data_IF_917172047510
#
_entry.id   IF_917172047510
#
_cell.length_a   1.000
_cell.length_b   1.000
_cell.length_c   1.000
_cell.angle_alpha   90.00
_cell.angle_beta   90.00
_cell.angle_gamma   90.00
#
_symmetry.space_group_name_H-M   'P 1'
#
loop_
_entity.id
_entity.type
_entity.pdbx_description
1 polymer ?
#
# COMPACT_ATOMS: atom_id res chain seq x y z
N UNK A 1 -20.40 10.30 9.62
CA UNK A 1 -20.70 8.75 9.46
C UNK A 1 -19.87 8.38 8.30
N UNK A 2 -20.01 8.46 6.82
CA UNK A 2 -19.49 8.02 5.87
C UNK A 2 -17.84 8.00 6.14
N UNK A 3 -17.49 9.17 6.76
CA UNK A 3 -15.70 9.31 7.46
C UNK A 3 -15.46 7.93 8.14
N UNK A 4 -15.99 8.09 9.05
CA UNK A 4 -15.49 6.60 9.92
C UNK A 4 -15.19 5.44 9.41
N UNK A 5 -16.27 4.92 8.51
CA UNK A 5 -16.67 3.89 7.63
C UNK A 5 -15.33 3.42 6.84
N UNK A 6 -15.46 4.54 5.93
CA UNK A 6 -13.89 5.03 5.33
C UNK A 6 -12.48 4.74 6.25
N UNK A 7 -12.24 5.21 7.11
CA UNK A 7 -11.39 5.56 8.08
C UNK A 7 -11.29 3.90 8.54
N UNK A 8 -12.06 2.85 8.87
CA UNK A 8 -12.24 1.92 9.32
C UNK A 8 -11.50 0.84 8.16
N UNK A 9 -12.19 0.75 6.78
CA UNK A 9 -11.73 0.37 5.86
C UNK A 9 -9.96 0.52 5.14
N UNK A 10 -9.99 1.59 5.71
CA UNK A 10 -8.39 1.63 5.56
C UNK A 10 -7.73 0.77 6.81
N UNK A 11 -7.82 0.91 7.83
CA UNK A 11 -7.71 -0.09 9.20
C UNK A 11 -7.31 -1.32 8.59
N UNK A 12 -8.38 -1.51 8.14
CA UNK A 12 -8.90 -3.14 7.66
C UNK A 12 -7.93 -3.50 6.59
N UNK A 13 -7.91 -2.71 5.69
CA UNK A 13 -6.70 -3.24 4.30
C UNK A 13 -5.28 -3.18 5.21
N UNK A 14 -4.90 -1.95 5.75
CA UNK A 14 -3.43 -2.57 6.16
C UNK A 14 -3.10 -3.33 7.33
N UNK A 15 -4.47 -3.46 8.43
CA UNK A 15 -4.35 -4.63 9.22
C UNK A 15 -4.19 -6.24 8.56
N UNK A 16 -4.80 -6.39 7.55
CA UNK A 16 -4.92 -7.72 6.79
C UNK A 16 -3.90 -7.95 5.64
N UNK A 17 -2.89 -6.55 5.40
CA UNK A 17 -1.64 -6.60 4.71
C UNK A 17 -0.45 -7.07 5.35
N UNK A 18 -0.59 -6.01 6.98
CA UNK A 18 0.21 -6.88 8.13
C UNK A 18 0.40 -8.28 8.23
N UNK A 19 -0.73 -8.80 8.24
CA UNK A 19 -1.06 -10.08 8.60
C UNK A 19 -0.66 -11.09 7.05
N UNK A 20 -0.91 -10.92 6.18
CA UNK A 20 -0.40 -11.39 4.91
C UNK A 20 1.35 -11.12 4.91
N UNK A 21 1.65 -9.80 5.31
CA UNK A 21 3.84 -10.17 5.75
C UNK A 21 4.11 -10.90 6.21
N UNK A 22 2.88 -10.98 7.58
CA UNK A 22 4.11 -11.89 9.04
C UNK A 22 3.44 -13.46 8.43
N UNK A 23 2.67 -13.82 7.68
CA UNK A 23 2.24 -15.00 7.74
C UNK A 23 3.26 -15.57 6.60
N UNK A 24 3.51 -17.40 7.07
CA UNK A 24 4.60 -18.16 6.54
C UNK A 24 3.77 -19.55 5.51
N UNK A 25 2.72 -19.66 5.69
CA UNK A 25 2.06 -20.52 5.03
C UNK A 25 1.05 -19.52 3.47
N UNK A 26 0.37 -20.87 3.30
CA UNK A 26 -0.66 -20.28 2.34
C UNK A 26 -1.69 -19.65 2.46
N UNK A 27 -1.69 -19.25 3.64
CA UNK A 27 -2.49 -17.98 4.32
C UNK A 27 -1.98 -17.01 3.89
N UNK A 28 -1.12 -16.52 3.65
CA UNK A 28 -0.45 -15.20 3.11
C UNK A 28 -0.90 -14.87 1.72
N UNK A 29 -1.08 -15.59 0.86
CA UNK A 29 -2.04 -15.93 -0.62
C UNK A 29 -3.60 -15.13 0.03
N UNK A 30 -4.39 -15.72 0.42
CA UNK A 30 -5.72 -15.20 1.19
C UNK A 30 -5.61 -13.85 1.64
N UNK A 31 -4.62 -13.73 2.50
CA UNK A 31 -4.55 -12.76 3.14
C UNK A 31 -3.96 -11.48 2.37
N UNK A 32 -3.63 -11.14 1.16
CA UNK A 32 -2.81 -10.61 0.46
C UNK A 32 -3.95 -10.62 -0.80
N UNK A 33 -4.73 -11.13 -1.04
CA UNK A 33 -6.26 -11.24 -2.27
C UNK A 33 -7.36 -10.46 -1.41
N UNK A 34 -7.44 -10.47 0.08
CA UNK A 34 -8.47 -10.05 1.24
C UNK A 34 -8.12 -8.65 1.12
N UNK A 35 -6.45 -8.10 1.07
CA UNK A 35 -6.07 -6.80 1.30
C UNK A 35 -6.57 -6.08 0.20
N UNK A 36 -6.72 -6.69 -1.56
CA UNK A 36 -6.67 -6.02 -2.74
C UNK A 36 -8.47 -5.98 -2.48
N UNK A 37 -8.98 -6.29 -1.93
CA UNK A 37 -10.43 -6.44 -2.10
C UNK A 37 -10.79 -5.62 -0.52
N UNK A 38 -9.91 -5.12 0.14
CA UNK A 38 -10.36 -4.25 1.12
C UNK A 38 -9.25 -3.09 0.90
N UNK A 39 -8.67 -3.03 0.14
CA UNK A 39 -8.10 -1.58 -0.23
C UNK A 39 -9.04 -0.79 -1.31
N UNK A 40 -9.99 -1.71 -2.40
CA UNK A 40 -10.77 -1.24 -3.07
C UNK A 40 -12.09 -0.67 -2.62
N UNK A 41 -12.74 -1.46 -1.42
CA UNK A 41 -13.68 -1.12 -0.40
C UNK A 41 -13.25 0.62 -0.20
N UNK A 42 -11.70 0.73 0.70
CA UNK A 42 -11.28 1.71 1.27
C UNK A 42 -11.50 3.18 -0.22
N UNK A 43 -11.38 2.94 -1.30
CA UNK A 43 -11.19 3.65 -2.32
C UNK A 43 -12.85 3.84 -3.04
N UNK A 44 -13.55 3.06 -2.91
CA UNK A 44 -15.01 3.16 -3.16
C UNK A 44 -16.15 4.01 -2.31
N UNK A 45 -15.18 3.77 -0.64
CA UNK A 45 -15.85 4.93 0.00
C UNK A 45 -15.18 6.19 0.13
N UNK A 46 -14.37 6.30 -0.37
CA UNK A 46 -13.05 7.39 0.03
C UNK A 46 -14.41 8.40 -1.36
N UNK A 47 -14.43 7.52 -2.34
CA UNK A 47 -15.52 8.86 -3.39
C UNK A 47 -16.16 9.06 -3.34
N UNK A 48 -17.45 7.86 -2.45
CA UNK A 48 -18.54 8.35 -1.50
C UNK A 48 -18.37 9.70 -0.79
N UNK A 49 -17.51 9.61 0.04
CA UNK A 49 -17.13 11.14 0.78
C UNK A 49 -17.25 12.34 -0.07
N UNK A 50 -16.01 12.06 -0.98
CA UNK A 50 -16.39 13.08 -2.40
C UNK A 50 -18.09 13.35 -3.14
N UNK A 51 -18.36 12.71 -3.33
CA UNK A 51 -19.71 13.31 -3.71
C UNK A 51 -20.63 13.70 -2.77
N UNK A 52 -20.18 12.92 -1.26
CA UNK A 52 -21.29 13.70 -0.14
C UNK A 52 -20.63 15.32 -0.03
N UNK A 53 -19.48 15.63 -0.40
CA UNK A 53 -18.74 16.52 0.03
C UNK A 53 -18.32 17.00 1.64
N UNK A 54 -18.08 16.04 1.93
CA UNK A 54 -17.52 15.51 3.37
C UNK A 54 -15.91 15.77 3.48
N UNK A 55 -15.48 17.01 4.00
CA UNK A 55 -14.32 17.11 4.15
C UNK A 55 -13.63 15.60 4.97
N UNK A 56 -12.63 14.74 4.84
CA UNK A 56 -11.38 14.01 5.33
C UNK A 56 -10.09 14.38 5.01
N UNK A 57 -9.64 13.37 6.28
CA UNK A 57 -8.06 13.01 5.94
C UNK A 57 -7.84 10.86 6.71
N UNK A 58 -6.49 11.23 5.96
CA UNK A 58 -5.89 9.86 6.12
C UNK A 58 -5.80 9.66 7.73
N UNK A 59 -6.13 10.27 8.83
CA UNK A 59 -5.68 9.89 9.69
C UNK A 59 -6.60 8.66 10.55
N UNK A 60 -6.04 7.98 11.01
CA UNK A 60 -6.12 6.62 11.66
C UNK A 60 -5.95 6.05 12.88
N UNK A 61 -6.66 4.96 13.55
CA UNK A 61 -5.51 4.84 14.32
C UNK A 61 -4.67 4.01 14.31
N UNK A 62 -3.49 3.59 14.93
CA UNK A 62 -2.16 2.70 14.68
C UNK A 62 -2.78 1.30 14.66
N UNK A 63 -2.33 0.41 13.66
CA UNK A 63 -2.27 -0.68 13.63
C UNK A 63 -2.02 -1.77 14.49
N UNK A 64 -2.69 -2.48 15.40
CA UNK A 64 -2.13 -3.00 16.41
C UNK A 64 -1.87 -4.30 15.88
N UNK A 65 -0.19 -4.59 16.11
CA UNK A 65 0.48 -5.93 15.39
C UNK A 65 0.47 -6.70 16.50
N UNK A 66 -0.07 -7.97 16.41
CA UNK A 66 0.25 -9.14 17.47
C UNK A 66 0.86 -10.25 16.70
N UNK A 67 1.64 -11.08 17.55
CA UNK A 67 2.95 -11.33 17.69
C UNK A 67 2.66 -12.85 17.81
N UNK A 68 3.31 -14.12 17.80
CA UNK A 68 2.87 -15.43 18.34
C UNK A 68 1.92 -16.69 17.58
N UNK A 69 0.92 -15.80 17.14
CA UNK A 69 -0.20 -16.61 17.05
C UNK A 69 -0.89 -15.71 15.53
N UNK A 70 -1.00 -16.09 14.63
CA UNK A 70 -1.91 -15.79 13.47
C UNK A 70 -3.22 -15.25 13.87
N UNK A 71 -3.74 -16.39 14.36
CA UNK A 71 -5.66 -16.29 15.09
C UNK A 71 -5.97 -14.53 15.88
N UNK A 72 -4.79 -14.06 16.33
CA UNK A 72 -4.78 -13.08 17.41
C UNK A 72 -4.76 -12.10 16.26
N UNK A 73 -4.08 -11.93 15.45
CA UNK A 73 -4.03 -10.81 13.85
C UNK A 73 -5.76 -10.57 13.17
N UNK A 74 -6.09 -11.98 12.98
CA UNK A 74 -7.88 -12.37 12.36
C UNK A 74 -8.62 -12.10 13.56
N UNK A 75 -8.66 -12.31 14.85
CA UNK A 75 -9.43 -11.58 15.17
C UNK A 75 -9.90 -9.99 15.51
N UNK A 76 -8.67 -9.50 15.58
CA UNK A 76 -9.04 -8.12 14.98
C UNK A 76 -9.08 -7.71 13.88
N UNK A 77 -9.08 -8.23 12.67
CA UNK A 77 -9.10 -7.95 11.44
C UNK A 77 -10.58 -8.12 11.45
N UNK A 78 -11.18 -9.24 11.83
CA UNK A 78 -12.87 -9.49 11.67
C UNK A 78 -13.51 -8.21 12.46
N UNK A 79 -13.12 -7.95 13.74
CA UNK A 79 -13.51 -7.21 14.79
C UNK A 79 -14.03 -5.75 14.27
N UNK A 80 -12.44 -5.45 13.01
CA UNK A 80 -12.99 -3.96 12.23
C UNK A 80 -13.90 -4.50 11.27
N UNK A 81 -13.81 -5.50 10.52
CA UNK A 81 -14.88 -6.00 9.40
C UNK A 81 -16.04 -5.87 9.49
N UNK A 82 -16.45 -6.39 11.22
CA UNK A 82 -17.55 -6.05 12.00
C UNK A 82 -18.64 -5.01 11.91
N UNK A 83 -17.28 -3.57 12.67
CA UNK A 83 -17.15 -2.64 12.79
C UNK A 83 -17.92 -1.51 11.20
N UNK A 84 -17.37 -2.42 10.27
CA UNK A 84 -17.46 -1.44 8.67
C UNK A 84 -18.68 -2.21 8.15
N UNK A 85 -19.63 -3.36 8.59
CA UNK A 85 -20.77 -3.92 7.96
C UNK A 85 -21.69 -3.22 8.80
N UNK A 86 -21.73 -3.00 10.37
CA UNK A 86 -22.86 -2.24 11.55
C UNK A 86 -22.45 -0.59 10.88
N UNK A 87 -21.79 -0.03 10.40
CA UNK A 87 -22.01 1.70 10.25
C UNK A 87 -22.47 1.12 8.58
N UNK A 88 -22.30 0.84 7.50
CA UNK A 88 -22.91 0.37 6.51
C UNK A 88 -24.01 0.64 6.38
N UNK A 89 -24.96 0.12 7.24
CA UNK A 89 -26.21 0.36 7.52
C UNK A 89 -27.16 1.41 7.47
N UNK A 90 -26.50 2.37 7.88
CA UNK A 90 -26.69 4.07 8.25
C UNK A 90 -26.26 4.76 6.65
N UNK A 91 -25.38 4.12 5.48
CA UNK A 91 -25.01 4.85 4.88
C UNK A 91 -26.20 4.99 3.76
N UNK A 92 -26.32 5.70 2.54
CA UNK A 92 -27.46 5.91 1.46
C UNK A 92 -27.50 5.46 0.70
N UNK A 93 -26.04 5.14 -0.18
CA UNK A 93 -25.49 4.12 -1.01
C UNK A 93 -25.98 2.75 -1.34
N UNK A 94 -27.26 2.23 -1.40
CA UNK A 94 -27.80 0.78 -0.97
C UNK A 94 -26.52 -0.25 -1.44
N UNK A 95 -26.11 -0.01 -2.73
CA UNK A 95 -25.96 -0.95 -3.69
C UNK A 95 -24.37 -1.26 -3.44
N UNK A 96 -23.68 -0.25 -3.29
CA UNK A 96 -22.34 -0.35 -2.67
C UNK A 96 -22.37 -0.65 -1.32
N UNK A 97 -22.91 -0.39 -0.28
CA UNK A 97 -23.42 -0.77 1.12
C UNK A 97 -23.92 -2.75 0.55
N UNK A 98 -24.38 -2.85 -0.11
CA UNK A 98 -25.09 -4.40 -0.15
C UNK A 98 -23.31 -5.27 -0.65
N UNK A 99 -22.65 -4.47 -1.80
CA UNK A 99 -21.65 -5.12 -2.38
C UNK A 99 -20.40 -5.48 -1.33
N UNK A 100 -20.06 -4.33 -0.68
CA UNK A 100 -19.16 -4.26 0.92
C UNK A 100 -19.64 -5.65 1.54
N UNK A 101 -20.89 -5.69 2.26
CA UNK A 101 -21.73 -6.49 3.50
C UNK A 101 -21.25 -7.83 2.81
N UNK A 102 -21.15 -7.90 1.66
CA UNK A 102 -21.39 -9.26 0.84
C UNK A 102 -20.13 -9.94 1.13
N UNK A 103 -19.00 -9.35 0.42
CA UNK A 103 -17.43 -9.39 0.97
C UNK A 103 -17.13 -9.82 2.43
N UNK A 104 -17.69 -8.93 3.10
CA UNK A 104 -17.59 -9.16 4.50
C UNK A 104 -17.83 -10.69 5.04
N UNK A 105 -18.62 -10.45 4.84
CA UNK A 105 -19.90 -12.14 4.98
C UNK A 105 -18.33 -12.82 4.73
N UNK A 106 -18.01 -12.88 3.04
CA UNK A 106 -17.43 -13.88 2.70
C UNK A 106 -15.94 -14.33 3.15
N UNK A 107 -15.44 -12.55 3.98
CA UNK A 107 -14.03 -12.90 4.28
C UNK A 107 -13.75 -13.37 5.78
N UNK A 108 -15.23 -12.88 6.65
CA UNK A 108 -15.17 -13.58 7.83
C UNK A 108 -15.09 -15.03 7.74
N UNK A 109 -16.11 -15.57 7.14
CA UNK A 109 -15.79 -16.76 7.12
C UNK A 109 -15.08 -17.89 7.14
N UNK A 110 -13.81 -17.52 5.49
CA UNK A 110 -13.05 -17.61 5.47
C UNK A 110 -11.56 -17.41 6.71
N UNK A 111 -11.85 -16.18 6.91
CA UNK A 111 -10.71 -16.23 8.01
C UNK A 111 -11.17 -16.69 9.34
N UNK A 112 -12.61 -16.61 10.20
CA UNK A 112 -12.83 -17.66 11.19
C UNK A 112 -12.82 -19.32 11.07
N UNK A 113 -12.07 -19.56 9.67
CA UNK A 113 -11.46 -21.19 9.69
C UNK A 113 -10.23 -21.72 9.33
N UNK A 114 -9.68 -20.05 9.28
CA UNK A 114 -8.32 -20.42 8.70
C UNK A 114 -7.22 -21.37 9.50
N UNK A 115 -6.27 -21.90 9.55
CA UNK A 115 -5.10 -22.60 10.71
C UNK A 115 -4.58 -21.53 10.94
N UNK A 116 -4.29 -21.24 12.26
CA UNK A 116 -3.32 -20.84 13.03
C UNK A 116 -1.93 -20.86 12.76
N UNK A 117 -0.62 -19.89 12.52
CA UNK A 117 0.60 -20.42 12.68
C UNK A 117 1.20 -19.60 13.48
N UNK A 118 2.35 -19.52 13.35
CA UNK A 118 3.50 -18.89 14.14
C UNK A 118 3.47 -17.65 13.12
N UNK A 119 3.62 -16.35 14.14
CA UNK A 119 4.03 -14.75 13.27
C UNK A 119 4.65 -14.09 14.20
N UNK A 120 5.43 -13.63 12.99
CA UNK A 120 6.72 -11.91 14.16
C UNK A 120 6.41 -11.26 13.34
N UNK A 121 6.65 -10.30 13.94
CA UNK A 121 7.15 -8.94 13.30
C UNK A 121 8.56 -8.28 13.15
N UNK A 122 9.59 -8.87 14.01
CA UNK A 122 11.04 -8.85 13.97
C UNK A 122 11.69 -10.13 13.99
N UNK A 123 13.01 -10.47 13.85
CA UNK A 123 13.55 -11.66 13.80
C UNK A 123 15.03 -10.67 13.68
N UNK A 124 15.88 -10.85 14.73
CA UNK A 124 17.54 -10.76 14.91
C UNK A 124 18.25 -10.94 14.05
N UNK A 125 17.82 -12.52 13.23
CA UNK A 125 18.95 -13.36 12.55
C UNK A 125 18.66 -12.43 11.15
N UNK A 126 18.00 -12.21 10.79
CA UNK A 126 17.66 -10.97 9.44
C UNK A 126 18.72 -11.45 8.47
N UNK A 127 17.87 -13.00 8.33
CA UNK A 127 18.18 -13.61 6.57
C UNK A 127 17.01 -13.84 5.53
N UNK A 128 17.55 -13.48 4.81
CA UNK A 128 16.57 -13.81 3.88
C UNK A 128 16.57 -15.32 3.39
N UNK A 129 14.96 -16.03 3.51
CA UNK A 129 15.45 -17.29 3.38
C UNK A 129 15.59 -17.77 2.14
N UNK A 130 16.28 -19.04 2.13
CA UNK A 130 16.73 -19.76 1.02
C UNK A 130 18.08 -18.89 0.36
N UNK A 131 18.78 -17.50 1.19
CA UNK A 131 19.93 -17.05 0.24
C UNK A 131 20.98 -16.53 1.54
N UNK A 132 22.29 -16.96 0.81
CA UNK A 132 23.03 -16.43 1.74
C UNK A 132 23.74 -15.17 1.02
N UNK A 133 23.28 -14.22 2.05
CA UNK A 133 23.52 -12.34 1.42
C UNK A 133 24.89 -12.35 2.37
N UNK A 134 25.93 -11.49 1.98
CA UNK A 134 26.86 -10.81 2.62
C UNK A 134 26.13 -9.70 3.51
N UNK A 135 27.24 -9.64 4.89
CA UNK A 135 26.45 -8.38 5.20
C UNK A 135 26.44 -7.17 4.64
N UNK A 136 27.41 -6.50 3.95
CA UNK A 136 27.16 -5.56 3.02
C UNK A 136 25.82 -5.41 1.97
N UNK A 137 25.23 -6.63 1.70
CA UNK A 137 24.32 -6.72 0.70
C UNK A 137 22.80 -6.65 1.62
N UNK A 138 23.07 -7.70 2.73
CA UNK A 138 21.95 -7.62 4.05
C UNK A 138 21.41 -6.23 4.44
N UNK A 139 22.48 -5.76 5.03
CA UNK A 139 22.26 -4.02 5.54
C UNK A 139 21.81 -3.16 4.72
N UNK A 140 22.52 -3.37 3.07
CA UNK A 140 21.97 -2.00 1.86
C UNK A 140 20.26 -2.59 1.26
N UNK A 141 20.17 -3.62 1.80
CA UNK A 141 19.22 -4.60 1.09
C UNK A 141 17.38 -3.96 2.53
N UNK A 142 18.36 -4.18 3.28
CA UNK A 142 17.45 -4.20 4.88
C UNK A 142 16.95 -2.56 5.02
N UNK A 143 18.19 -1.68 4.90
CA UNK A 143 17.79 -0.35 4.78
C UNK A 143 16.47 0.12 3.27
N UNK A 144 17.13 -0.80 2.50
CA UNK A 144 16.27 0.11 1.49
C UNK A 144 14.60 -0.13 1.73
N UNK A 145 14.22 -1.60 1.58
CA UNK A 145 12.94 -1.93 2.22
C UNK A 145 12.45 -1.67 3.03
N UNK A 146 12.76 -1.22 3.99
CA UNK A 146 12.03 -0.36 5.37
C UNK A 146 11.42 1.11 4.40
N UNK A 147 12.60 1.98 4.14
CA UNK A 147 12.56 3.07 4.06
C UNK A 147 11.44 3.17 2.72
N UNK A 148 11.87 1.99 1.64
CA UNK A 148 10.81 2.31 0.23
C UNK A 148 9.37 1.66 0.35
N UNK A 149 9.14 0.83 1.19
CA UNK A 149 7.97 0.33 2.00
C UNK A 149 7.29 1.40 2.03
N UNK A 150 7.83 2.62 3.13
CA UNK A 150 7.09 3.58 3.70
C UNK A 150 6.40 4.33 2.58
N UNK A 151 7.89 5.30 1.70
CA UNK A 151 7.47 5.81 0.20
C UNK A 151 6.18 5.60 -0.36
N UNK A 152 6.59 4.45 -0.54
CA UNK A 152 5.30 3.44 -1.34
C UNK A 152 3.87 3.71 -0.98
N UNK A 153 3.32 3.82 0.73
CA UNK A 153 2.47 3.28 0.78
C UNK A 153 2.13 4.92 0.91
N UNK A 154 3.23 6.12 1.38
CA UNK A 154 2.85 7.39 1.35
C UNK A 154 2.15 7.81 0.07
N UNK A 155 2.85 7.54 -1.40
CA UNK A 155 2.50 7.47 -2.69
C UNK A 155 1.21 7.27 -2.71
N UNK A 156 0.90 5.82 -3.10
CA UNK A 156 -0.54 5.36 -2.74
C UNK A 156 -1.42 6.47 -2.20
N UNK A 157 -1.26 7.06 -1.31
CA UNK A 157 -2.14 8.28 -0.54
C UNK A 157 -2.18 9.20 -0.82
N UNK A 158 -1.56 9.56 -1.51
CA UNK A 158 -1.28 11.25 -2.52
C UNK A 158 -2.00 10.71 -3.59
N UNK A 159 -1.62 9.87 -4.19
CA UNK A 159 -1.74 9.47 -5.34
C UNK A 159 -4.07 9.35 -5.47
N UNK A 160 -3.68 8.05 -4.32
CA UNK A 160 -5.19 8.14 -4.44
C UNK A 160 -6.32 9.74 -3.81
N UNK A 161 -5.29 10.19 -3.32
CA UNK A 161 -5.98 11.75 -2.91
C UNK A 161 -6.27 12.69 -3.94
N UNK A 162 -5.47 12.70 -4.70
CA UNK A 162 -5.30 13.61 -6.10
C UNK A 162 -6.21 13.12 -7.04
N UNK A 163 -6.21 11.83 -6.87
CA UNK A 163 -7.66 11.04 -7.88
C UNK A 163 -8.76 11.23 -7.93
N UNK A 164 -8.99 11.44 -6.16
CA UNK A 164 -10.04 11.26 -5.92
C UNK A 164 -11.16 13.02 -5.73
N UNK A 165 -9.73 13.83 -5.69
CA UNK A 165 -10.19 15.48 -6.09
C UNK A 165 -10.44 16.09 -7.55
N UNK A 166 -9.56 14.70 -7.95
CA UNK A 166 -9.63 15.43 -9.99
C UNK A 166 -10.61 15.33 -10.67
N UNK A 167 -11.33 15.97 -11.26
CA UNK A 167 -12.58 15.80 -12.59
C UNK A 167 -11.58 15.46 -13.93
N UNK A 168 -10.27 15.56 -13.83
CA UNK A 168 -10.04 14.99 -14.85
C UNK A 168 -9.51 13.86 -15.24
N UNK A 169 -10.33 13.17 -16.65
CA UNK A 169 -10.36 12.06 -16.51
C UNK A 169 -8.95 11.75 -17.10
N UNK A 170 -8.28 12.12 -17.97
CA UNK A 170 -6.65 12.14 -18.01
C UNK A 170 -5.93 11.84 -16.88
N UNK A 171 -5.93 12.73 -16.26
CA UNK A 171 -4.98 12.64 -14.78
C UNK A 171 -5.25 11.46 -13.71
N UNK A 172 -6.92 11.31 -14.13
CA UNK A 172 -7.93 10.31 -13.05
C UNK A 172 -6.86 8.78 -13.78
N UNK A 173 -6.40 8.69 -15.00
CA UNK A 173 -6.25 7.25 -15.65
C UNK A 173 -4.38 7.14 -15.13
N UNK A 174 -3.56 8.00 -15.26
CA UNK A 174 -2.31 8.36 -14.94
C UNK A 174 -2.40 8.12 -13.34
N UNK A 175 -3.05 8.87 -12.46
CA UNK A 175 -2.88 8.38 -11.10
C UNK A 175 -3.29 7.21 -10.60
N UNK A 176 -4.41 6.33 -11.09
CA UNK A 176 -4.53 5.06 -11.14
C UNK A 176 -3.23 3.86 -11.74
N UNK A 177 -2.45 3.73 -12.30
CA UNK A 177 -1.29 3.50 -12.75
C UNK A 177 -0.39 3.76 -11.66
N UNK A 178 -0.40 4.85 -11.13
CA UNK A 178 0.73 5.20 -10.22
C UNK A 178 0.42 4.19 -9.23
N UNK A 179 -1.08 4.14 -8.87
CA UNK A 179 -1.14 3.54 -7.31
C UNK A 179 -1.41 1.63 -7.26
N UNK A 180 -1.67 1.61 -8.93
CA UNK A 180 -1.35 0.20 -9.02
C UNK A 180 -0.08 0.13 -8.66
N UNK A 181 0.64 0.43 -9.32
CA UNK A 181 2.27 0.07 -9.37
C UNK A 181 2.80 0.59 -7.97
N UNK A 182 2.59 1.48 -7.47
CA UNK A 182 3.01 1.71 -6.38
C UNK A 182 2.42 0.87 -4.88
N UNK A 183 1.26 0.17 -5.54
CA UNK A 183 0.61 -0.63 -4.40
C UNK A 183 1.19 -2.38 -4.77
N UNK A 184 1.67 -2.28 -6.00
CA UNK A 184 2.72 -3.55 -6.26
C UNK A 184 3.92 -3.74 -4.97
N UNK A 185 4.31 -2.27 -5.50
CA UNK A 185 5.99 -2.11 -5.01
C UNK A 185 5.63 -2.30 -3.26
N UNK A 186 4.94 -1.64 -2.81
CA UNK A 186 4.41 -1.90 -1.27
C UNK A 186 4.32 -3.21 -0.66
N UNK A 187 3.55 -4.00 -1.91
CA UNK A 187 3.56 -5.17 -1.37
C UNK A 187 4.70 -6.10 -1.45
N UNK A 188 5.41 -5.89 -2.44
CA UNK A 188 6.60 -6.69 -2.56
C UNK A 188 7.75 -6.50 -1.81
N UNK A 189 7.92 -4.76 -1.50
CA UNK A 189 8.91 -4.56 0.23
C UNK A 189 8.54 -5.33 0.99
N UNK A 190 7.48 -5.11 1.23
CA UNK A 190 6.90 -5.21 2.42
C UNK A 190 7.31 -7.17 2.91
N UNK A 191 6.64 -7.61 1.95
CA UNK A 191 6.94 -9.33 1.86
C UNK A 191 8.63 -9.55 2.29
N UNK A 192 8.83 -8.67 1.55
CA UNK A 192 10.41 -8.89 1.08
C UNK A 192 11.35 -8.65 3.21
N UNK A 193 10.88 -7.57 3.16
CA UNK A 193 11.18 -6.62 4.38
C UNK A 193 10.95 -7.89 5.45
N UNK A 194 9.65 -8.22 5.80
CA UNK A 194 8.98 -9.04 6.57
C UNK A 194 9.65 -10.93 6.78
N UNK A 195 9.99 -11.31 5.56
CA UNK A 195 10.86 -12.47 5.00
C UNK A 195 12.72 -12.18 6.12
N UNK A 196 13.28 -10.63 5.90
CA UNK A 196 13.83 -10.75 6.95
C UNK A 196 13.82 -10.13 7.93
N UNK A 197 12.72 -10.65 8.43
CA UNK A 197 12.38 -10.10 10.12
C UNK A 197 12.23 -8.68 10.46
N UNK A 198 11.98 -7.79 9.25
CA UNK A 198 11.60 -6.49 9.51
C UNK A 198 10.51 -6.19 9.23
N UNK A 199 9.24 -5.99 9.83
CA UNK A 199 8.01 -5.89 9.48
C UNK A 199 8.30 -3.77 9.78
N UNK A 200 7.84 -3.50 7.86
CA UNK A 200 7.68 -1.73 8.22
C UNK A 200 5.90 -1.79 7.86
N UNK A 201 5.61 -1.34 9.64
CA UNK A 201 4.71 -0.68 9.45
C UNK A 201 3.95 0.52 9.17
N UNK A 202 3.05 0.69 7.94
CA UNK A 202 2.82 2.12 7.94
C UNK A 202 2.94 3.26 8.51
N UNK A 203 3.32 4.43 9.20
CA UNK A 203 3.09 5.42 9.49
C UNK A 203 2.17 6.30 9.23
N UNK A 204 1.47 7.01 10.07
CA UNK A 204 0.26 7.95 9.58
C UNK A 204 0.92 9.07 8.84
N UNK A 205 0.26 9.15 7.57
CA UNK A 205 0.48 10.33 6.08
C UNK A 205 0.09 11.60 6.77
N UNK A 206 0.90 12.72 6.64
CA UNK A 206 0.53 14.09 7.63
C UNK A 206 -0.16 14.76 6.34
N UNK A 207 -0.99 15.45 6.38
CA UNK A 207 -1.93 16.16 5.70
C UNK A 207 -1.18 16.86 4.34
N UNK A 208 -0.36 17.74 5.17
CA UNK A 208 0.60 18.39 3.94
C UNK A 208 1.41 17.52 2.34
N UNK A 209 1.73 16.38 3.04
CA UNK A 209 2.30 15.01 2.25
C UNK A 209 1.07 15.12 1.12
N UNK A 210 -0.53 14.98 1.18
CA UNK A 210 -1.16 14.41 -0.01
C UNK A 210 -2.28 15.71 -0.07
N UNK A 211 -2.43 16.61 0.32
CA UNK A 211 -3.15 17.80 0.29
C UNK A 211 -2.49 18.46 -0.49
N UNK A 212 -2.16 18.39 -1.63
CA UNK A 212 -1.40 19.08 -2.67
C UNK A 212 -2.49 20.11 -3.15
N UNK A 213 -1.88 21.43 -3.47
CA UNK A 213 -2.84 22.80 -3.83
C UNK A 213 -2.07 22.86 -5.35
N UNK A 214 -0.37 22.77 -5.70
CA UNK A 214 0.15 23.00 -6.45
C UNK A 214 0.72 21.85 -7.48
N UNK A 215 -0.43 21.27 -8.19
CA UNK A 215 -0.11 20.14 -9.04
C UNK A 215 0.90 19.53 -9.90
N UNK A 216 1.52 20.74 -10.30
CA UNK A 216 2.50 21.60 -11.72
C UNK A 216 3.92 21.19 -10.53
N UNK A 217 4.06 22.07 -9.59
CA UNK A 217 5.05 21.62 -8.46
C UNK A 217 5.24 19.95 -8.15
N UNK A 218 4.18 19.34 -8.03
CA UNK A 218 4.18 18.26 -7.33
C UNK A 218 5.00 16.91 -8.33
N UNK A 219 4.51 17.13 -9.57
CA UNK A 219 5.04 16.57 -11.09
C UNK A 219 6.03 16.68 -10.60
N UNK A 220 6.93 18.08 -11.03
CA UNK A 220 8.22 18.44 -11.33
C UNK A 220 8.91 17.63 -9.69
N UNK A 221 8.36 17.94 -8.88
CA UNK A 221 9.61 17.27 -7.75
C UNK A 221 9.31 15.35 -8.07
N UNK A 222 8.33 15.30 -7.84
CA UNK A 222 7.76 13.88 -7.87
C UNK A 222 8.95 12.86 -8.77
N UNK A 223 9.32 13.73 -10.32
CA UNK A 223 9.74 13.18 -11.50
C UNK A 223 11.39 13.32 -10.96
N UNK A 224 12.26 14.22 -9.84
CA UNK A 224 13.09 14.19 -9.36
C UNK A 224 13.31 13.20 -8.24
N UNK A 225 12.15 12.93 -7.98
CA UNK A 225 12.53 11.83 -6.47
C UNK A 225 12.85 10.25 -7.18
N UNK A 226 11.42 9.88 -8.29
CA UNK A 226 12.03 9.00 -9.31
C UNK A 226 13.77 8.58 -9.47
N UNK A 227 13.88 9.95 -10.22
CA UNK A 227 15.05 9.54 -10.59
C UNK A 227 16.10 9.50 -9.66
N UNK A 228 15.72 9.72 -8.40
CA UNK A 228 16.83 9.38 -7.04
C UNK A 228 16.42 7.95 -6.51
N UNK A 229 15.16 7.32 -6.87
CA UNK A 229 14.49 6.23 -6.47
C UNK A 229 15.13 4.75 -7.59
N UNK A 230 15.78 5.42 -8.63
CA UNK A 230 16.43 4.49 -10.13
C UNK A 230 17.62 4.45 -9.65
N UNK A 231 18.14 5.21 -9.32
CA UNK A 231 19.62 5.48 -8.96
C UNK A 231 19.84 4.63 -7.59
N UNK A 232 18.92 4.29 -6.43
CA UNK A 232 19.22 3.52 -5.41
C UNK A 232 18.44 1.99 -5.58
N UNK A 233 17.72 2.29 -6.22
CA UNK A 233 17.49 0.21 -6.96
C UNK A 233 18.90 0.16 -8.13
N UNK A 234 19.26 0.77 -8.96
CA UNK A 234 20.43 0.38 -9.38
C UNK A 234 21.96 0.02 -8.35
N UNK A 235 21.84 1.03 -7.77
CA UNK A 235 22.43 0.65 -6.35
C UNK A 235 22.88 -0.44 -5.78
N UNK A 236 21.37 -0.96 -5.15
CA UNK A 236 21.37 -2.40 -4.29
C UNK A 236 21.05 -3.28 -5.66
N UNK A 237 20.93 -3.73 -6.91
CA UNK A 237 20.71 -4.51 -7.50
C UNK A 237 22.26 -4.72 -7.90
N UNK A 238 23.41 -3.68 -8.35
CA UNK A 238 24.74 -4.13 -7.84
C UNK A 238 24.98 -4.36 -6.63
N UNK A 239 24.76 -4.31 -5.41
CA UNK A 239 25.32 -4.74 -4.38
C UNK A 239 24.79 -5.99 -3.64
N UNK A 240 23.62 -6.93 -4.57
CA UNK A 240 22.91 -7.72 -4.47
C UNK A 240 23.09 -9.14 -5.47
N UNK A 241 24.30 -8.90 -6.84
CA UNK A 241 24.13 -9.19 -7.53
C UNK A 241 25.26 -10.74 -7.82
N UNK A 242 26.13 -10.04 -6.88
CA UNK A 242 26.99 -11.33 -6.36
C UNK A 242 26.89 -12.64 -5.68
N UNK A 243 25.68 -12.69 -4.65
CA UNK A 243 24.80 -13.05 -3.69
C UNK A 243 23.55 -13.41 -4.04
N UNK A 244 23.12 -12.96 -4.88
CA UNK A 244 21.43 -13.22 -5.69
C UNK A 244 21.52 -12.44 -7.04
N UNK A 245 22.00 -13.20 -7.94
CA UNK A 245 21.25 -13.07 -9.17
C UNK A 245 19.72 -12.92 -9.75
N UNK A 246 18.85 -13.32 -9.11
CA UNK A 246 17.30 -13.04 -8.45
C UNK A 246 16.63 -11.69 -8.07
N UNK A 247 17.77 -11.60 -6.83
CA UNK A 247 17.17 -10.45 -6.67
C UNK A 247 18.28 -8.82 -7.69
N UNK A 248 19.07 -9.02 -8.01
CA UNK A 248 19.55 -8.48 -8.88
C UNK A 248 18.70 -7.63 -10.28
N UNK A 249 17.89 -9.57 -10.84
CA UNK A 249 17.49 -9.25 -11.82
C UNK A 249 15.88 -8.60 -11.20
N UNK A 250 15.05 -8.42 -9.72
CA UNK A 250 13.85 -7.98 -9.51
C UNK A 250 14.81 -6.40 -9.14
N UNK A 251 15.18 -5.91 -8.73
CA UNK A 251 15.62 -4.57 -8.98
C UNK A 251 16.04 -3.91 -9.90
N UNK A 252 16.42 -4.61 -11.37
CA UNK A 252 16.79 -4.25 -12.71
C UNK A 252 15.34 -4.15 -12.95
N UNK A 253 14.08 -5.13 -12.74
CA UNK A 253 13.01 -4.81 -13.47
C UNK A 253 12.56 -3.87 -12.37
N UNK A 254 12.22 -3.01 -11.12
CA UNK A 254 11.82 -2.19 -10.32
C UNK A 254 12.54 -1.01 -11.31
N UNK A 255 13.75 -0.56 -11.55
CA UNK A 255 14.20 0.42 -12.01
C UNK A 255 13.77 0.44 -13.68
N UNK A 256 12.95 -0.08 -14.36
CA UNK A 256 12.54 -0.05 -15.92
C UNK A 256 11.56 0.06 -15.17
N UNK A 257 10.45 -0.16 -14.13
CA UNK A 257 9.50 0.84 -14.16
C UNK A 257 8.92 1.95 -13.50
N UNK A 258 10.17 2.08 -12.63
CA UNK A 258 10.85 4.17 -12.64
C UNK A 258 10.79 4.66 -14.21
N UNK A 259 11.24 4.44 -14.91
CA UNK A 259 11.40 4.82 -16.66
C UNK A 259 10.06 5.11 -16.52
N UNK A 260 9.28 4.20 -16.34
CA UNK A 260 7.51 4.74 -17.21
C UNK A 260 6.80 5.53 -15.97
N UNK A 261 7.36 5.41 -14.34
CA UNK A 261 6.66 6.36 -13.83
C UNK A 261 7.30 8.30 -14.29
N UNK A 262 8.49 8.42 -14.37
CA UNK A 262 9.04 9.49 -14.72
C UNK A 262 8.24 9.76 -16.03
N UNK A 263 8.06 8.94 -17.22
CA UNK A 263 7.10 9.25 -18.64
C UNK A 263 5.92 9.75 -18.41
N UNK A 264 5.45 8.82 -17.46
CA UNK A 264 3.79 9.16 -16.89
C UNK A 264 3.72 10.62 -16.40
N UNK A 265 4.75 11.25 -15.64
CA UNK A 265 4.70 12.19 -14.61
C UNK A 265 5.20 13.67 -15.80
N UNK A 266 5.85 13.38 -16.49
CA UNK A 266 6.15 13.89 -18.02
C UNK A 266 5.34 14.69 -18.66
N UNK A 267 4.06 13.22 -18.97
CA UNK A 267 3.15 13.45 -19.65
C UNK A 267 1.96 14.39 -19.14
N UNK A 268 1.87 14.25 -17.75
CA UNK A 268 1.25 14.42 -16.75
C UNK A 268 1.10 15.80 -16.60
N UNK A 269 2.66 16.42 -16.56
CA UNK A 269 2.48 17.74 -16.21
C UNK A 269 2.96 18.63 -17.67
N UNK A 270 3.33 18.21 -18.63
CA UNK A 270 2.72 18.77 -19.92
C UNK A 270 1.40 19.16 -20.16
N UNK A 271 0.65 17.98 -20.36
CA UNK A 271 -0.91 18.45 -20.36
C UNK A 271 -1.82 19.53 -19.53
N UNK A 272 -0.77 18.88 -17.62
CA UNK A 272 -1.75 20.16 -17.05
C UNK A 272 -1.12 21.94 -17.39
N UNK A 273 0.15 21.52 -17.85
CA UNK A 273 0.77 23.19 -18.22
C UNK A 273 0.10 23.69 -20.06
N UNK A 274 -0.43 22.95 -20.68
CA UNK A 274 -1.28 23.43 -21.55
C UNK A 274 -2.06 23.68 -21.45
N UNK A 275 -3.15 23.09 -20.41
CA UNK A 275 -4.44 23.13 -19.65
C UNK A 275 -4.60 24.62 -19.20
N UNK A 276 -3.88 25.33 -18.60
CA UNK A 276 -3.59 25.92 -17.89
C UNK A 276 -3.53 27.42 -18.76
N UNK A 277 -3.00 27.12 -19.35
CA UNK A 277 -1.94 28.09 -20.40
C UNK A 277 -2.82 28.62 -21.92
N UNK A 278 -3.99 27.94 -22.09
CA UNK A 278 -4.95 27.90 -23.03
C UNK A 278 -6.32 28.52 -22.88
#
# INVERSE_FOLDING_TARGET
>A
MMKTVTIKAHEAWLATLMAGFMSRTENKQVLFDFSDILFRHFNWLENELIVTEESYSYDRDIIPIKVDKLSDMLKNIIHRLEEIDLQLLSCSNKALNGRISSDIKYMKDVLTHMEDEYIEAFSMARKFPGLTLTQEATDALTLFLFEETYKEYELIMIYNYLKAHSNDAYLNRIFQILIDESFFHFKRFGDMGAKMGVLAVPRLVMKELYQIEDVAKFFKDGINEELAAKEECKKLAEAVAKDSPELEKFFDFINHQENYHIALMEDALAYFEKKNNG
#
